data_IF_344924448870
#
_entry.id   IF_344924448870
#
_cell.length_a   1.000
_cell.length_b   1.000
_cell.length_c   1.000
_cell.angle_alpha   90.00
_cell.angle_beta   90.00
_cell.angle_gamma   90.00
#
_symmetry.space_group_name_H-M   'P 1'
#
loop_
_entity.id
_entity.type
_entity.pdbx_description
1 polymer ?
#
# COMPACT_ATOMS: atom_id res chain seq x y z
N UNK A 1 4.66 -15.05 -13.23
CA UNK A 1 5.24 -13.73 -13.45
C UNK A 1 5.15 -12.70 -14.79
N UNK A 2 5.17 -13.82 -16.35
CA UNK A 2 4.11 -13.05 -17.11
C UNK A 2 3.46 -14.16 -17.81
N UNK A 3 2.41 -14.38 -18.02
CA UNK A 3 1.61 -15.18 -18.57
C UNK A 3 1.76 -14.43 -20.43
N UNK A 4 1.69 -13.65 -20.81
CA UNK A 4 2.53 -13.24 -22.32
C UNK A 4 3.38 -13.85 -22.60
N UNK A 5 4.63 -13.44 -21.65
CA UNK A 5 5.64 -14.29 -21.92
C UNK A 5 5.73 -15.95 -22.25
N UNK A 6 5.33 -16.49 -21.46
CA UNK A 6 4.83 -17.71 -21.54
C UNK A 6 3.87 -17.98 -23.09
N UNK A 7 2.73 -17.13 -23.20
CA UNK A 7 2.40 -18.01 -24.20
C UNK A 7 3.27 -17.63 -25.52
N UNK A 8 4.15 -16.72 -25.72
CA UNK A 8 4.93 -15.93 -26.77
C UNK A 8 5.95 -17.10 -26.70
N UNK A 9 6.23 -17.91 -25.62
CA UNK A 9 7.05 -19.11 -25.70
C UNK A 9 6.63 -20.40 -26.34
N UNK A 10 5.11 -20.50 -25.97
CA UNK A 10 4.28 -21.98 -26.82
C UNK A 10 4.51 -21.75 -28.04
N UNK A 11 4.05 -20.22 -28.71
CA UNK A 11 3.51 -20.34 -29.97
C UNK A 11 5.16 -20.80 -30.56
N UNK A 12 5.97 -19.91 -29.80
CA UNK A 12 7.32 -20.35 -30.35
C UNK A 12 7.56 -21.66 -30.98
N UNK A 13 7.48 -22.56 -29.75
CA UNK A 13 7.64 -24.65 -30.10
C UNK A 13 7.03 -24.37 -31.33
N UNK A 14 5.83 -23.96 -31.48
CA UNK A 14 4.73 -24.26 -32.57
C UNK A 14 5.39 -23.87 -33.61
N UNK A 15 6.56 -22.86 -34.06
CA UNK A 15 6.66 -22.35 -35.24
C UNK A 15 5.91 -21.27 -35.25
N UNK A 16 5.64 -20.58 -34.43
CA UNK A 16 4.09 -19.66 -34.85
C UNK A 16 5.06 -17.93 -34.44
N UNK A 17 5.76 -18.07 -34.65
CA UNK A 17 6.43 -16.29 -34.60
C UNK A 17 6.98 -16.11 -35.88
N UNK A 18 7.32 -14.91 -36.02
CA UNK A 18 8.09 -14.14 -37.39
C UNK A 18 9.58 -14.14 -36.25
N UNK A 19 10.49 -13.89 -37.32
CA UNK A 19 11.96 -13.84 -36.49
C UNK A 19 12.20 -12.77 -35.60
N UNK A 20 11.43 -11.34 -35.96
CA UNK A 20 11.49 -10.34 -35.13
C UNK A 20 11.17 -11.08 -33.56
N UNK A 21 9.69 -11.63 -33.77
CA UNK A 21 8.90 -11.79 -32.48
C UNK A 21 10.24 -12.93 -31.63
N UNK A 22 10.85 -14.02 -32.15
CA UNK A 22 11.66 -14.81 -31.67
C UNK A 22 12.90 -14.20 -31.19
N UNK A 23 13.43 -13.10 -31.89
CA UNK A 23 14.40 -11.98 -31.10
C UNK A 23 14.34 -11.70 -29.69
N UNK A 24 12.85 -11.02 -29.69
CA UNK A 24 12.21 -10.33 -29.09
C UNK A 24 11.72 -11.39 -27.65
N UNK A 25 11.61 -12.27 -27.73
CA UNK A 25 11.46 -13.60 -26.79
C UNK A 25 12.42 -14.08 -26.13
N UNK A 26 13.89 -14.65 -27.18
CA UNK A 26 14.84 -14.87 -26.35
C UNK A 26 15.79 -13.46 -25.57
N UNK A 27 15.72 -12.22 -25.67
CA UNK A 27 15.58 -11.52 -25.27
C UNK A 27 15.34 -11.16 -23.88
N UNK A 28 14.06 -11.31 -23.79
CA UNK A 28 12.79 -11.50 -22.61
C UNK A 28 13.56 -12.80 -21.92
N UNK A 29 13.90 -13.58 -22.38
CA UNK A 29 13.69 -14.62 -21.32
C UNK A 29 15.48 -14.96 -21.01
N UNK A 30 16.03 -13.87 -21.98
CA UNK A 30 17.95 -13.87 -21.25
C UNK A 30 17.40 -13.06 -20.30
N UNK A 31 16.57 -12.05 -19.91
CA UNK A 31 16.29 -10.83 -19.03
C UNK A 31 15.98 -11.16 -17.88
N UNK A 32 15.06 -12.65 -17.87
CA UNK A 32 14.49 -13.42 -16.77
C UNK A 32 15.36 -14.22 -15.90
N UNK A 33 16.36 -14.90 -16.89
CA UNK A 33 17.48 -15.49 -16.78
C UNK A 33 18.18 -14.76 -15.57
N UNK A 34 18.86 -13.80 -16.19
CA UNK A 34 20.00 -13.28 -15.50
C UNK A 34 19.23 -12.66 -14.20
N UNK A 35 18.23 -12.30 -14.61
CA UNK A 35 17.26 -11.68 -13.00
C UNK A 35 17.64 -12.88 -12.07
N UNK A 36 16.78 -14.29 -12.50
CA UNK A 36 16.49 -15.73 -11.46
C UNK A 36 18.00 -15.69 -11.09
N UNK A 37 19.31 -15.67 -11.74
CA UNK A 37 20.52 -15.70 -11.44
C UNK A 37 21.58 -15.08 -10.38
N UNK A 38 20.99 -13.34 -10.74
CA UNK A 38 22.23 -12.46 -10.38
C UNK A 38 21.23 -11.16 -9.67
N UNK A 39 20.11 -11.48 -9.72
CA UNK A 39 19.22 -10.70 -8.91
C UNK A 39 18.65 -10.75 -7.36
N UNK A 40 18.93 -10.64 -6.47
CA UNK A 40 18.87 -10.83 -5.02
C UNK A 40 16.96 -10.03 -4.82
N UNK A 41 16.41 -8.99 -5.34
CA UNK A 41 15.25 -8.14 -5.13
C UNK A 41 14.07 -9.40 -5.10
N UNK A 42 13.60 -9.48 -3.95
CA UNK A 42 12.39 -10.66 -3.54
C UNK A 42 11.29 -10.54 -4.92
N UNK A 43 11.23 -11.50 -5.93
CA UNK A 43 9.98 -11.66 -6.98
C UNK A 43 9.83 -12.72 -7.09
N UNK A 44 8.13 -13.31 -6.53
CA UNK A 44 7.78 -14.43 -6.65
C UNK A 44 8.44 -15.50 -6.74
N UNK A 45 9.19 -16.46 -7.31
CA UNK A 45 9.95 -17.34 -7.10
C UNK A 45 11.64 -17.36 -7.50
N UNK A 46 11.64 -15.85 -7.75
CA UNK A 46 13.10 -15.81 -8.76
C UNK A 46 14.01 -15.38 -8.01
N UNK A 47 13.75 -15.05 -6.66
CA UNK A 47 14.42 -14.92 -5.46
C UNK A 47 13.39 -14.39 -4.12
N UNK A 48 13.89 -14.74 -3.08
CA UNK A 48 13.67 -15.19 -2.08
C UNK A 48 14.34 -14.82 -0.18
N UNK A 49 13.19 -14.71 0.40
CA UNK A 49 13.84 -14.15 1.85
C UNK A 49 14.04 -15.41 2.87
N UNK A 50 15.78 -14.93 3.36
CA UNK A 50 15.80 -15.69 4.79
C UNK A 50 16.10 -14.19 5.91
N UNK A 51 15.76 -15.33 7.25
CA UNK A 51 16.12 -14.40 8.26
C UNK A 51 17.40 -14.86 9.16
N UNK A 52 18.12 -14.14 9.31
CA UNK A 52 19.40 -14.83 9.71
C UNK A 52 19.83 -14.00 11.33
N UNK A 53 20.64 -14.46 12.25
CA UNK A 53 21.07 -14.27 13.71
C UNK A 53 22.41 -13.59 13.28
N UNK A 54 22.75 -13.52 14.40
CA UNK A 54 24.27 -12.71 14.69
C UNK A 54 25.11 -13.81 16.05
N UNK A 55 26.04 -13.94 15.08
CA UNK A 55 27.06 -14.81 16.02
C UNK A 55 28.89 -14.56 15.83
N UNK A 56 29.75 -15.02 16.31
CA UNK A 56 31.10 -14.78 16.13
C UNK A 56 31.42 -14.93 14.66
N UNK A 57 31.21 -15.64 14.25
CA UNK A 57 31.77 -15.60 13.08
C UNK A 57 30.28 -15.85 11.75
N UNK A 58 30.40 -15.71 10.57
CA UNK A 58 29.59 -15.48 9.69
C UNK A 58 29.59 -16.93 9.19
N UNK A 59 28.32 -17.58 9.30
CA UNK A 59 27.93 -19.23 8.58
C UNK A 59 26.75 -19.19 8.40
N UNK A 60 26.74 -19.82 6.43
CA UNK A 60 25.95 -19.49 6.32
C UNK A 60 25.80 -20.24 5.38
N UNK A 61 24.58 -21.70 5.98
CA UNK A 61 24.57 -22.39 4.52
C UNK A 61 22.57 -22.67 4.74
N UNK A 62 22.37 -22.28 2.97
CA UNK A 62 20.78 -22.44 2.69
C UNK A 62 20.62 -23.83 2.61
N UNK A 63 19.69 -24.42 2.75
CA UNK A 63 19.03 -25.53 2.48
C UNK A 63 18.79 -26.07 1.47
N UNK A 64 18.62 -26.97 0.44
CA UNK A 64 18.34 -27.50 -1.04
C UNK A 64 17.03 -26.93 -1.15
N UNK A 65 16.99 -26.51 -2.51
CA UNK A 65 15.80 -26.12 -2.79
C UNK A 65 14.32 -26.58 -2.77
N UNK A 66 14.67 -27.39 -3.10
CA UNK A 66 13.47 -28.96 -2.25
C UNK A 66 12.77 -28.31 -1.01
N UNK A 67 13.27 -27.37 0.37
CA UNK A 67 13.05 -27.13 1.09
C UNK A 67 12.56 -25.59 1.14
N UNK A 68 12.80 -24.94 -0.04
CA UNK A 68 12.04 -23.41 0.25
C UNK A 68 10.33 -23.51 0.21
N UNK A 69 9.99 -22.61 0.66
CA UNK A 69 8.48 -22.25 0.96
C UNK A 69 8.07 -21.39 0.12
N UNK A 70 6.90 -21.40 -0.28
CA UNK A 70 6.02 -20.25 -0.84
C UNK A 70 5.01 -19.94 -0.13
N UNK A 71 4.70 -18.83 -0.44
CA UNK A 71 3.42 -18.05 0.41
C UNK A 71 2.53 -17.16 -0.57
N UNK A 72 1.35 -17.64 -0.94
CA UNK A 72 0.55 -17.23 -2.23
C UNK A 72 -0.42 -16.68 -1.80
N UNK A 73 -0.62 -15.60 -2.38
CA UNK A 73 -2.27 -14.23 -1.98
C UNK A 73 -2.15 -14.04 -3.51
N UNK A 74 -4.02 -14.12 -2.72
CA UNK A 74 -4.78 -12.83 -4.05
C UNK A 74 -4.15 -11.53 -3.73
N UNK A 75 -4.11 -10.69 -4.92
CA UNK A 75 -4.23 -9.27 -4.61
C UNK A 75 -5.01 -7.95 -4.28
N UNK A 76 -4.15 -7.54 -3.85
CA UNK A 76 -5.54 -6.70 -3.22
C UNK A 76 -6.19 -6.21 -4.46
N UNK A 77 -5.55 -5.42 -5.59
CA UNK A 77 -7.04 -5.38 -6.40
C UNK A 77 -8.00 -6.16 -6.53
N UNK A 78 -7.51 -7.34 -6.64
CA UNK A 78 -8.49 -8.05 -6.34
C UNK A 78 -9.54 -8.70 -5.54
N UNK A 79 -8.92 -8.05 -4.60
CA UNK A 79 -9.53 -8.63 -3.10
C UNK A 79 -10.69 -7.43 -2.86
N UNK A 80 -9.99 -5.86 -3.27
CA UNK A 80 -11.32 -5.03 -3.31
C UNK A 80 -12.03 -5.22 -4.15
N UNK A 81 -11.76 -5.47 -5.26
CA UNK A 81 -12.84 -5.89 -6.68
C UNK A 81 -14.15 -6.67 -5.91
N UNK A 82 -13.51 -8.19 -5.31
CA UNK A 82 -14.13 -8.96 -4.66
C UNK A 82 -15.37 -8.17 -3.74
N UNK A 83 -14.52 -7.52 -2.75
CA UNK A 83 -15.37 -6.90 -1.77
C UNK A 83 -16.70 -5.97 -2.28
N UNK A 84 -15.99 -5.16 -3.08
CA UNK A 84 -17.12 -4.30 -4.20
C UNK A 84 -18.57 -4.67 -4.47
N UNK A 85 -17.72 -6.02 -5.41
CA UNK A 85 -19.20 -7.17 -5.79
C UNK A 85 -20.18 -7.80 -4.83
N UNK A 86 -19.52 -8.20 -3.85
CA UNK A 86 -20.11 -8.66 -2.83
C UNK A 86 -20.89 -7.89 -1.96
N UNK A 87 -20.68 -6.42 -1.65
CA UNK A 87 -21.28 -5.35 -1.36
C UNK A 87 -22.60 -5.06 -1.79
N UNK A 88 -22.55 -5.47 -3.40
CA UNK A 88 -23.67 -4.75 -3.66
C UNK A 88 -24.45 -5.97 -4.44
N UNK A 89 -24.23 -7.23 -3.78
CA UNK A 89 -25.61 -8.28 -3.36
C UNK A 89 -26.45 -7.96 -2.41
N UNK A 90 -27.57 -7.68 -2.62
CA UNK A 90 -28.68 -7.29 -1.73
C UNK A 90 -29.22 -8.65 -0.55
N UNK A 91 -28.55 -9.83 -0.93
CA UNK A 91 -28.39 -10.77 0.58
C UNK A 91 -27.41 -10.30 1.16
N UNK A 92 -26.09 -10.06 0.84
CA UNK A 92 -24.79 -9.59 1.67
C UNK A 92 -24.95 -8.48 2.34
N UNK A 93 -25.74 -7.32 1.48
CA UNK A 93 -26.39 -6.11 2.37
C UNK A 93 -26.70 -6.18 3.53
N UNK A 94 -27.92 -7.23 3.77
CA UNK A 94 -28.79 -7.65 4.83
C UNK A 94 -28.31 -8.03 5.56
N UNK A 95 -26.93 -8.74 5.45
CA UNK A 95 -26.01 -9.80 6.98
C UNK A 95 -24.50 -9.37 6.96
N UNK A 96 -23.97 -8.01 5.84
CA UNK A 96 -23.07 -6.94 6.74
C UNK A 96 -22.98 -6.10 7.95
N UNK A 97 -22.23 -6.14 8.48
CA UNK A 97 -21.99 -5.30 9.80
C UNK A 97 -21.38 -3.96 9.06
N UNK A 98 -22.16 -2.50 9.15
CA UNK A 98 -21.84 -1.61 8.62
C UNK A 98 -21.40 -0.83 9.91
N UNK A 99 -20.26 -0.20 9.48
CA UNK A 99 -19.75 0.69 10.26
C UNK A 99 -19.52 2.26 9.83
N UNK A 100 -19.60 3.57 10.82
CA UNK A 100 -19.34 4.56 10.58
C UNK A 100 -18.19 5.10 9.83
N UNK A 101 -17.74 5.16 8.73
CA UNK A 101 -16.35 5.62 7.93
C UNK A 101 -15.45 6.30 8.54
N UNK A 102 -14.62 5.94 8.76
CA UNK A 102 -12.91 6.07 9.91
C UNK A 102 -12.38 7.84 9.88
N UNK A 103 -12.78 8.03 8.45
CA UNK A 103 -12.57 9.75 8.07
C UNK A 103 -13.91 10.59 8.46
N UNK A 104 -15.20 10.16 8.86
CA UNK A 104 -16.31 11.05 8.86
C UNK A 104 -15.54 11.87 10.19
N UNK A 105 -16.29 12.49 10.45
CA UNK A 105 -16.14 13.88 11.41
C UNK A 105 -17.15 14.90 11.06
N UNK A 106 -17.60 15.91 12.12
CA UNK A 106 -18.80 16.66 11.91
C UNK A 106 -17.82 18.04 12.11
N UNK A 107 -18.21 18.87 11.43
CA UNK A 107 -17.93 20.46 11.31
C UNK A 107 -19.44 21.20 11.25
N UNK A 108 -19.62 21.79 12.44
CA UNK A 108 -20.68 22.72 12.39
C UNK A 108 -22.13 21.77 11.52
N UNK A 109 -22.83 22.21 11.08
CA UNK A 109 -23.98 21.49 10.47
C UNK A 109 -24.11 20.33 9.09
N UNK A 110 -23.18 20.05 9.37
CA UNK A 110 -22.63 18.96 8.40
C UNK A 110 -21.67 17.87 9.14
N UNK A 111 -21.68 16.68 8.40
CA UNK A 111 -20.81 15.88 8.32
C UNK A 111 -19.71 15.76 7.22
N UNK A 112 -18.49 15.80 7.52
CA UNK A 112 -17.32 15.88 6.25
C UNK A 112 -16.88 14.67 6.39
N UNK A 113 -15.77 13.97 5.12
CA UNK A 113 -15.73 12.49 5.30
C UNK A 113 -15.05 12.17 4.00
N UNK A 114 -14.06 11.36 3.59
CA UNK A 114 -13.18 10.86 2.63
C UNK A 114 -13.89 9.58 1.70
N UNK A 115 -15.09 9.94 0.46
CA UNK A 115 -15.02 8.46 0.02
C UNK A 115 -14.20 8.02 -1.39
N UNK A 116 -14.57 7.26 -1.73
CA UNK A 116 -13.01 6.65 -3.14
C UNK A 116 -14.52 6.39 -4.08
N UNK A 117 -13.79 7.04 -5.29
CA UNK A 117 -14.07 5.75 -6.58
C UNK A 117 -13.36 5.41 -7.20
N UNK A 118 -13.83 4.56 -8.18
CA UNK A 118 -13.22 3.78 -9.38
C UNK A 118 -13.03 4.67 -10.61
N UNK A 119 -11.80 5.29 -10.73
CA UNK A 119 -11.39 6.10 -12.19
C UNK A 119 -10.70 5.72 -13.15
N UNK A 120 -10.48 4.89 -14.53
CA UNK A 120 -9.51 4.22 -15.03
C UNK A 120 -8.74 2.77 -13.78
N UNK A 121 -9.17 2.70 -13.77
CA UNK A 121 -8.96 1.44 -13.01
C UNK A 121 -7.85 1.61 -11.40
N UNK A 122 -8.17 3.24 -11.26
CA UNK A 122 -7.63 3.88 -9.76
C UNK A 122 -8.40 4.09 -9.15
N UNK A 123 -8.61 4.26 -7.98
CA UNK A 123 -9.27 4.15 -6.55
C UNK A 123 -8.66 5.83 -6.40
N UNK A 124 -9.54 6.77 -6.37
CA UNK A 124 -10.10 8.09 -6.26
C UNK A 124 -10.19 8.33 -5.29
N UNK A 125 -9.76 9.40 -4.87
CA UNK A 125 -10.46 9.82 -2.94
C UNK A 125 -11.06 11.58 -3.14
N UNK A 126 -11.94 11.82 -2.79
CA UNK A 126 -12.58 13.22 -2.32
C UNK A 126 -12.93 13.33 -1.31
N UNK A 127 -13.48 14.39 -0.78
CA UNK A 127 -14.22 14.92 0.12
C UNK A 127 -15.52 15.26 -0.24
N UNK A 128 -16.42 14.65 0.90
CA UNK A 128 -17.67 14.93 0.59
C UNK A 128 -18.09 15.69 2.03
N UNK A 129 -19.13 16.24 1.76
CA UNK A 129 -20.22 16.43 3.08
C UNK A 129 -21.45 16.69 2.89
N UNK A 130 -22.53 15.90 3.54
CA UNK A 130 -23.98 15.46 3.97
C UNK A 130 -24.21 16.38 4.91
N UNK A 131 -25.62 17.42 4.81
CA UNK A 131 -26.42 18.04 6.29
C UNK A 131 -26.33 17.02 7.28
N UNK A 132 -25.98 17.57 8.63
CA UNK A 132 -26.23 16.85 9.55
C UNK A 132 -27.96 16.67 9.81
N UNK A 133 -28.40 15.83 10.00
CA UNK A 133 -29.60 15.49 10.55
C UNK A 133 -30.08 14.57 11.31
N UNK A 134 -31.30 14.20 11.97
CA UNK A 134 -31.22 13.82 13.16
C UNK A 134 -31.14 11.95 13.25
N UNK A 135 -32.13 11.87 11.98
CA UNK A 135 -31.95 10.45 11.39
C UNK A 135 -30.57 10.11 11.11
N UNK A 136 -29.90 10.62 10.55
CA UNK A 136 -28.63 10.15 10.26
C UNK A 136 -27.40 10.23 11.49
N UNK A 137 -27.84 11.11 12.28
CA UNK A 137 -27.11 11.14 13.64
C UNK A 137 -27.54 10.04 14.54
N UNK A 138 -28.82 9.07 14.32
CA UNK A 138 -29.57 8.26 14.64
C UNK A 138 -28.30 6.80 14.35
N UNK A 139 -28.41 6.79 12.79
CA UNK A 139 -28.20 5.68 12.03
C UNK A 139 -25.90 5.53 12.64
N UNK A 140 -25.79 6.96 12.77
CA UNK A 140 -24.24 6.88 12.79
C UNK A 140 -24.02 6.25 14.49
N UNK A 141 -24.69 6.56 15.79
CA UNK A 141 -24.72 6.31 16.85
C UNK A 141 -24.71 4.70 16.61
N UNK A 142 -26.21 4.31 15.90
CA UNK A 142 -26.85 2.90 15.57
C UNK A 142 -25.38 1.56 15.25
N UNK A 143 -24.65 2.75 14.26
CA UNK A 143 -23.29 1.73 13.80
C UNK A 143 -21.92 1.68 14.67
N UNK A 144 -21.87 2.80 15.63
CA UNK A 144 -20.69 2.79 16.33
C UNK A 144 -19.82 1.98 16.85
N UNK A 145 -20.41 0.30 17.16
CA UNK A 145 -19.72 -0.80 17.41
C UNK A 145 -20.31 -1.70 16.26
N UNK A 146 -20.70 -1.44 14.84
CA UNK A 146 -20.99 -2.08 13.76
C UNK A 146 -22.84 -2.60 13.83
N UNK A 147 -23.81 -2.21 13.00
CA UNK A 147 -24.87 -2.76 12.72
C UNK A 147 -25.38 -3.23 11.67
N UNK A 148 -25.98 -4.53 11.62
CA UNK A 148 -26.44 -5.13 10.19
C UNK A 148 -27.80 -4.31 9.83
N UNK A 149 -28.01 -4.03 8.28
CA UNK A 149 -28.77 -3.28 7.64
C UNK A 149 -30.73 -3.51 8.33
N UNK A 150 -30.48 -4.66 8.84
CA UNK A 150 -32.14 -4.67 9.63
C UNK A 150 -32.20 -3.81 11.16
N UNK A 151 -30.89 -3.73 11.46
CA UNK A 151 -30.80 -2.85 13.08
C UNK A 151 -30.65 -1.34 12.52
N UNK A 152 -30.04 -1.04 10.97
CA UNK A 152 -30.08 0.32 10.98
C UNK A 152 -30.97 0.89 11.14
N UNK A 153 -32.19 0.18 9.69
CA UNK A 153 -33.81 0.72 9.58
C UNK A 153 -34.85 0.48 10.51
N UNK A 154 -34.61 -0.28 11.69
CA UNK A 154 -35.06 -0.82 12.59
C UNK A 154 -34.96 0.70 13.49
N UNK A 155 -33.92 1.37 13.54
CA UNK A 155 -33.74 2.29 14.42
C UNK A 155 -34.10 4.20 14.24
N UNK A 156 -34.50 4.10 12.35
CA UNK A 156 -34.68 5.07 11.88
C UNK A 156 -36.84 4.68 12.03
N UNK A 157 -37.61 3.62 12.08
CA UNK A 157 -38.96 3.52 11.92
C UNK A 157 -39.24 3.87 13.27
N UNK A 158 -40.45 4.97 12.86
CA UNK A 158 -41.16 5.27 13.88
C UNK A 158 -43.01 6.12 13.18
N UNK A 159 -43.74 6.40 13.62
CA UNK A 159 -45.33 6.77 13.25
C UNK A 159 -44.93 7.24 12.16
N UNK A 160 -44.03 7.76 11.75
CA UNK A 160 -44.22 9.06 10.78
C UNK A 160 -43.32 8.54 9.23
N UNK A 161 -42.60 7.10 9.44
CA UNK A 161 -41.20 6.64 8.47
C UNK A 161 -41.60 5.18 8.30
N UNK A 162 -42.33 4.87 7.18
CA UNK A 162 -42.36 3.63 6.67
C UNK A 162 -41.36 2.91 6.66
N UNK A 163 -41.55 1.42 6.55
CA UNK A 163 -40.51 0.73 5.95
C UNK A 163 -39.67 1.07 5.41
N UNK A 164 -39.88 1.06 4.14
CA UNK A 164 -39.46 1.56 2.81
C UNK A 164 -38.54 2.48 2.50
N UNK A 165 -38.55 4.04 3.17
CA UNK A 165 -38.46 4.99 3.43
C UNK A 165 -37.27 4.89 4.20
N UNK A 166 -37.36 4.38 4.98
CA UNK A 166 -36.09 4.03 6.13
C UNK A 166 -35.26 2.61 5.58
N UNK A 167 -35.37 1.68 4.70
CA UNK A 167 -35.01 1.07 3.96
C UNK A 167 -34.00 1.73 2.56
N UNK A 168 -34.49 2.33 2.29
CA UNK A 168 -34.51 3.56 0.85
C UNK A 168 -32.95 4.60 1.44
N UNK A 169 -33.35 5.39 2.82
CA UNK A 169 -32.24 5.77 2.84
C UNK A 169 -30.95 5.29 4.06
N UNK A 170 -31.20 3.89 4.41
CA UNK A 170 -30.15 3.69 4.88
C UNK A 170 -29.21 2.98 3.76
N UNK A 171 -29.80 2.33 2.61
CA UNK A 171 -29.23 2.41 1.15
C UNK A 171 -28.08 3.38 0.30
N UNK A 172 -28.87 4.89 0.73
CA UNK A 172 -28.49 5.87 -0.27
C UNK A 172 -26.90 6.28 0.66
N UNK A 173 -27.12 6.34 2.34
CA UNK A 173 -26.31 6.70 3.77
C UNK A 173 -24.97 5.02 2.93
N UNK A 174 -25.26 4.18 2.56
CA UNK A 174 -24.06 3.43 2.19
C UNK A 174 -23.59 3.59 0.99
N UNK A 175 -24.01 3.35 -0.01
CA UNK A 175 -23.80 4.39 -1.27
C UNK A 175 -23.13 5.29 -0.74
N UNK A 176 -23.27 6.34 -0.44
CA UNK A 176 -22.59 7.50 0.00
C UNK A 176 -21.30 7.16 0.95
N UNK A 177 -20.95 5.92 1.18
CA UNK A 177 -20.12 5.13 2.10
C UNK A 177 -19.74 6.31 3.47
N UNK A 178 -20.87 6.93 3.88
CA UNK A 178 -20.69 7.42 5.10
C UNK A 178 -21.03 6.22 6.70
N UNK A 179 -21.27 5.01 5.68
CA UNK A 179 -21.01 3.53 6.51
C UNK A 179 -20.40 3.00 5.61
N UNK A 180 -19.01 1.89 6.61
CA UNK A 180 -18.47 1.55 5.04
C UNK A 180 -18.98 0.05 5.87
N UNK A 181 -18.74 -1.11 5.31
CA UNK A 181 -18.58 -2.54 5.76
C UNK A 181 -17.81 -3.15 6.68
N UNK A 182 -17.95 -4.46 7.12
CA UNK A 182 -17.13 -4.83 7.91
C UNK A 182 -15.52 -5.60 6.90
N UNK A 183 -15.82 -5.54 5.71
CA UNK A 183 -15.50 -6.03 4.51
C UNK A 183 -14.39 -4.81 3.68
N UNK A 184 -14.44 -3.58 4.13
CA UNK A 184 -14.13 -2.80 3.95
C UNK A 184 -12.68 -2.75 3.40
N UNK A 185 -11.61 -2.86 2.17
CA UNK A 185 -10.53 -2.62 2.30
C UNK A 185 -9.40 -1.67 3.39
N UNK A 186 -8.31 -2.40 4.10
CA UNK A 186 -7.56 -1.95 5.16
C UNK A 186 -6.54 -2.22 4.78
N UNK A 187 -5.13 -0.98 5.45
CA UNK A 187 -3.73 -1.47 5.18
C UNK A 187 -3.03 -1.98 6.56
N UNK A 188 -4.00 -1.82 7.58
CA UNK A 188 -3.23 -2.17 9.21
C UNK A 188 -4.23 -3.06 9.41
N UNK A 189 -4.35 -3.91 10.65
CA UNK A 189 -5.11 -4.85 11.48
C UNK A 189 -5.21 -6.46 10.46
N UNK A 190 -6.51 -6.85 10.47
CA UNK A 190 -6.77 -8.40 9.65
C UNK A 190 -6.99 -7.81 8.44
N UNK A 191 -6.05 -9.34 7.50
CA UNK A 191 -6.34 -9.15 6.04
C UNK A 191 -7.55 -9.03 5.63
N UNK A 192 -7.55 -8.40 4.38
CA UNK A 192 -8.88 -8.13 3.69
C UNK A 192 -9.20 -10.12 3.47
N UNK A 193 -8.61 -10.46 2.87
CA UNK A 193 -9.05 -11.82 2.59
C UNK A 193 -9.60 -12.66 3.34
N UNK A 194 -9.05 -12.73 4.55
CA UNK A 194 -10.01 -13.43 6.15
C UNK A 194 -10.93 -12.76 6.22
N UNK A 195 -11.14 -11.48 6.49
CA UNK A 195 -12.48 -10.95 6.44
C UNK A 195 -13.74 -11.19 5.62
N UNK A 196 -13.24 -11.04 4.36
CA UNK A 196 -14.41 -11.73 3.47
C UNK A 196 -14.26 -13.39 3.69
N UNK A 197 -13.22 -13.96 3.59
CA UNK A 197 -12.98 -15.53 3.92
C UNK A 197 -14.38 -15.71 5.10
N UNK A 198 -14.23 -15.03 6.32
CA UNK A 198 -15.11 -15.25 7.13
C UNK A 198 -16.54 -14.96 7.03
N UNK A 199 -16.78 -13.49 6.26
CA UNK A 199 -18.22 -13.13 6.19
C UNK A 199 -18.83 -14.57 4.98
N UNK A 200 -18.08 -14.56 4.52
CA UNK A 200 -19.07 -15.78 2.81
C UNK A 200 -19.22 -16.89 3.72
N UNK A 201 -17.87 -17.65 4.97
CA UNK A 201 -18.29 -18.90 5.66
C UNK A 201 -19.56 -18.81 6.38
N UNK A 202 -19.90 -17.97 7.48
CA UNK A 202 -21.02 -17.27 7.60
C UNK A 202 -22.33 -17.02 6.95
N UNK A 203 -22.14 -16.79 5.90
CA UNK A 203 -23.69 -16.26 5.29
C UNK A 203 -23.45 -17.54 3.99
N UNK A 204 -22.77 -18.31 3.99
CA UNK A 204 -22.88 -19.41 3.28
C UNK A 204 -24.16 -19.78 2.31
N UNK A 205 -25.16 -20.27 3.41
CA UNK A 205 -26.29 -20.42 3.29
C UNK A 205 -27.39 -19.74 3.19
N UNK A 206 -27.10 -18.05 2.91
CA UNK A 206 -27.83 -16.42 2.82
C UNK A 206 -27.31 -16.12 1.44
N UNK A 207 -27.14 -17.17 0.44
CA UNK A 207 -26.88 -16.81 -0.85
C UNK A 207 -26.08 -16.61 -1.23
N UNK A 208 -24.78 -16.61 -0.30
CA UNK A 208 -23.39 -16.43 -0.85
C UNK A 208 -22.38 -17.74 -0.91
N UNK A 209 -23.32 -18.82 -1.11
CA UNK A 209 -22.19 -20.30 -1.66
C UNK A 209 -21.41 -19.87 -2.52
N UNK A 210 -22.03 -19.46 -3.85
CA UNK A 210 -21.06 -19.28 -4.48
C UNK A 210 -19.91 -18.77 -5.06
N UNK A 211 -19.56 -17.43 -3.89
CA UNK A 211 -18.64 -16.79 -3.28
C UNK A 211 -17.69 -17.52 -2.91
N UNK A 212 -18.48 -18.29 -1.57
CA UNK A 212 -17.54 -18.58 -0.50
C UNK A 212 -17.37 -20.34 -1.47
N UNK A 213 -17.71 -21.17 -2.24
CA UNK A 213 -17.20 -22.38 -2.55
C UNK A 213 -15.98 -21.60 -3.95
N UNK A 214 -16.36 -20.50 -4.70
CA UNK A 214 -15.13 -20.30 -4.75
C UNK A 214 -13.64 -19.72 -4.75
N UNK A 215 -14.21 -18.68 -3.65
CA UNK A 215 -12.86 -18.17 -2.96
C UNK A 215 -12.31 -19.41 -1.72
N UNK A 216 -12.66 -19.95 -1.22
CA UNK A 216 -12.16 -21.15 -0.10
C UNK A 216 -11.92 -22.41 -1.07
N UNK A 217 -12.32 -22.83 -2.24
CA UNK A 217 -11.76 -23.72 -3.54
C UNK A 217 -10.22 -23.06 -3.85
N UNK A 218 -9.97 -21.31 -4.68
CA UNK A 218 -8.89 -21.05 -4.70
C UNK A 218 -7.88 -20.75 -3.63
N UNK A 219 -8.39 -20.36 -2.30
CA UNK A 219 -7.22 -20.98 -1.08
C UNK A 219 -6.61 -22.30 -1.11
N UNK A 220 -7.63 -23.61 -1.06
CA UNK A 220 -7.23 -24.42 -1.08
C UNK A 220 -6.12 -25.14 -2.35
N UNK A 221 -6.71 -24.28 -3.49
CA UNK A 221 -5.67 -24.78 -4.82
C UNK A 221 -4.02 -24.32 -4.54
N UNK A 222 -4.34 -22.76 -3.78
CA UNK A 222 -3.13 -21.94 -3.43
C UNK A 222 -1.90 -22.42 -2.37
N UNK A 223 -2.95 -22.86 -1.45
CA UNK A 223 -2.26 -24.26 -0.35
C UNK A 223 -1.62 -25.42 -1.08
N UNK A 224 -2.06 -25.82 -2.19
CA UNK A 224 -1.71 -27.23 -2.63
C UNK A 224 -0.33 -26.35 -3.15
N UNK A 225 -0.50 -25.28 -3.92
CA UNK A 225 0.74 -25.18 -4.77
C UNK A 225 1.74 -24.49 -3.92
N UNK A 226 1.71 -24.22 -2.88
CA UNK A 226 2.42 -23.63 -1.70
C UNK A 226 3.29 -24.84 -1.47
N UNK A 227 2.98 -26.14 -1.20
CA UNK A 227 3.39 -27.20 -0.64
C UNK A 227 4.59 -27.68 -1.11
N UNK A 228 5.04 -27.02 -2.60
CA UNK A 228 6.43 -26.76 -3.38
C UNK A 228 6.56 -25.79 -3.87
N UNK A 229 7.91 -25.13 -4.50
CA UNK A 229 8.21 -24.11 -4.95
C UNK A 229 7.40 -24.12 -6.45
N UNK A 230 8.25 -25.24 -7.39
CA UNK A 230 7.95 -25.11 -8.42
C UNK A 230 6.53 -26.15 -8.60
N UNK A 231 6.03 -25.52 -9.60
CA UNK A 231 4.44 -26.91 -9.83
C UNK A 231 4.17 -26.40 -11.76
N UNK A 232 3.12 -27.26 -11.75
CA UNK A 232 2.58 -27.57 -13.38
C UNK A 232 2.19 -26.65 -13.68
N UNK A 233 2.44 -25.75 -15.18
CA UNK A 233 1.78 -24.83 -15.05
C UNK A 233 -0.29 -25.29 -15.79
N UNK A 234 -0.69 -26.49 -15.33
CA UNK A 234 -1.51 -26.34 -15.34
C UNK A 234 -2.38 -26.10 -14.23
N UNK A 235 -2.04 -26.41 -13.49
CA UNK A 235 -2.45 -25.99 -11.51
C UNK A 235 -2.95 -24.42 -11.54
N UNK A 236 -1.88 -23.48 -12.04
CA UNK A 236 -2.01 -22.08 -12.42
C UNK A 236 -3.26 -21.68 -13.51
N UNK A 237 -3.08 -22.56 -14.33
CA UNK A 237 -4.10 -21.83 -15.32
C UNK A 237 -5.72 -22.57 -14.78
N UNK A 238 -5.80 -23.47 -13.94
CA UNK A 238 -6.86 -24.10 -13.10
C UNK A 238 -7.41 -23.03 -12.27
N UNK A 239 -6.38 -22.58 -11.41
CA UNK A 239 -6.89 -21.70 -10.52
C UNK A 239 -7.22 -20.66 -11.07
N UNK A 240 -6.61 -19.84 -12.16
CA UNK A 240 -6.91 -18.80 -12.55
C UNK A 240 -8.66 -18.72 -13.43
N UNK A 241 -8.93 -19.97 -13.94
CA UNK A 241 -10.37 -19.99 -14.71
C UNK A 241 -11.35 -20.25 -13.07
N UNK A 242 -10.95 -21.06 -12.14
CA UNK A 242 -11.71 -20.67 -10.95
C UNK A 242 -12.55 -19.62 -10.28
N UNK A 243 -11.28 -18.98 -10.14
CA UNK A 243 -11.29 -17.50 -9.78
C UNK A 243 -12.23 -16.75 -10.68
N UNK A 244 -12.08 -16.92 -12.01
CA UNK A 244 -13.33 -15.77 -13.40
C UNK A 244 -14.29 -16.57 -12.64
N UNK A 245 -14.76 -17.40 -12.47
CA UNK A 245 -16.12 -17.32 -12.26
C UNK A 245 -16.60 -16.43 -11.54
N UNK A 246 -16.01 -15.66 -10.48
CA UNK A 246 -16.63 -14.75 -10.13
C UNK A 246 -17.10 -13.90 -10.44
N UNK A 247 -16.81 -13.49 -11.78
CA UNK A 247 -17.12 -12.42 -12.53
C UNK A 247 -16.28 -10.84 -12.20
N UNK A 248 -14.76 -11.23 -12.41
CA UNK A 248 -14.18 -10.28 -11.53
C UNK A 248 -13.11 -10.36 -12.59
N UNK A 249 -13.09 -8.96 -13.25
CA UNK A 249 -12.14 -8.75 -14.51
C UNK A 249 -10.74 -8.54 -14.04
N UNK A 250 -10.16 -9.80 -13.80
CA UNK A 250 -8.76 -9.47 -12.99
C UNK A 250 -8.01 -9.97 -14.21
N UNK A 251 -6.37 -9.06 -14.20
CA UNK A 251 -5.70 -9.15 -14.89
C UNK A 251 -4.98 -10.12 -14.62
N UNK A 252 -4.61 -10.98 -15.29
CA UNK A 252 -3.66 -12.34 -14.86
C UNK A 252 -2.39 -12.09 -14.33
N UNK A 253 -1.77 -11.29 -15.21
CA UNK A 253 -0.54 -10.72 -14.36
C UNK A 253 -0.61 -10.08 -12.81
N UNK A 254 -1.21 -9.90 -12.39
CA UNK A 254 -1.49 -9.20 -11.24
C UNK A 254 -2.69 -10.06 -10.14
N UNK A 255 -3.51 -11.04 -10.37
CA UNK A 255 -4.04 -11.91 -9.93
C UNK A 255 -3.06 -12.47 -8.51
N UNK A 256 -2.05 -13.13 -8.56
CA UNK A 256 -1.09 -13.33 -7.43
C UNK A 256 -0.05 -13.25 -7.08
N UNK A 257 -0.08 -12.53 -6.13
CA UNK A 257 1.11 -12.13 -5.47
C UNK A 257 1.52 -14.15 -4.95
N UNK A 258 3.09 -13.66 -4.80
CA UNK A 258 4.44 -14.89 -4.25
C UNK A 258 5.04 -14.56 -3.83
N UNK A 259 5.62 -14.92 -2.29
CA UNK A 259 6.68 -14.43 -1.79
C UNK A 259 7.39 -16.13 -1.62
N UNK A 260 9.12 -16.21 -1.97
CA UNK A 260 9.38 -17.39 -1.60
C UNK A 260 10.25 -17.44 -0.34
N UNK A 261 10.37 -17.84 0.42
CA UNK A 261 11.14 -17.86 1.88
C UNK A 261 12.12 -18.97 1.88
N UNK A 262 13.51 -19.19 2.01
CA UNK A 262 14.56 -19.83 1.81
C UNK A 262 14.72 -19.96 3.46
N UNK A 263 14.17 -21.05 4.59
CA UNK A 263 14.16 -21.36 6.12
C UNK A 263 15.63 -21.59 5.93
N UNK A 264 16.42 -20.85 7.28
CA UNK A 264 17.42 -21.03 7.46
C UNK A 264 17.37 -21.85 9.07
N UNK A 265 18.30 -22.76 8.80
CA UNK A 265 18.60 -23.54 10.48
C UNK A 265 19.72 -22.72 10.94
N UNK A 266 20.80 -22.90 10.94
CA UNK A 266 21.98 -22.35 11.70
C UNK A 266 22.22 -21.47 10.41
N UNK A 267 22.13 -20.02 10.85
CA UNK A 267 22.46 -19.21 9.46
C UNK A 267 22.65 -17.94 10.24
N UNK A 268 23.82 -17.13 10.32
CA UNK A 268 24.57 -16.13 11.47
C UNK A 268 25.19 -15.33 10.32
N UNK A 269 25.59 -13.93 10.53
CA UNK A 269 26.26 -13.07 10.51
C UNK A 269 27.37 -12.95 11.54
N UNK A 270 28.30 -12.33 11.03
CA UNK A 270 29.47 -11.92 12.08
C UNK A 270 29.15 -10.70 13.21
N UNK A 271 29.25 -10.71 14.40
CA UNK A 271 29.43 -9.64 15.14
C UNK A 271 30.01 -8.18 14.17
N UNK A 272 31.15 -8.45 13.62
CA UNK A 272 32.49 -8.07 12.80
C UNK A 272 30.99 -7.08 11.72
N UNK A 273 30.25 -7.82 11.30
CA UNK A 273 29.80 -7.04 10.43
C UNK A 273 28.58 -6.10 10.96
N UNK A 274 28.24 -6.63 11.88
CA UNK A 274 26.76 -5.75 12.83
C UNK A 274 27.14 -4.47 13.30
N UNK A 275 28.89 -4.87 14.00
CA UNK A 275 29.86 -3.62 14.06
C UNK A 275 30.02 -2.18 12.92
N UNK A 276 30.26 -3.26 12.06
CA UNK A 276 30.65 -2.37 10.55
C UNK A 276 29.22 -1.30 10.02
N UNK A 277 27.92 -2.31 9.99
CA UNK A 277 26.66 -1.89 9.57
C UNK A 277 26.32 -0.37 10.99
N UNK A 278 26.45 -0.79 11.87
CA UNK A 278 26.19 0.12 12.72
C UNK A 278 26.91 1.91 12.83
N UNK A 279 28.60 1.21 11.86
CA UNK A 279 29.27 2.45 12.11
C UNK A 279 28.79 3.15 10.76
N UNK A 280 28.30 2.14 9.72
CA UNK A 280 27.78 3.01 8.50
C UNK A 280 26.49 4.00 8.84
N UNK A 281 25.61 2.98 9.72
CA UNK A 281 24.30 4.15 10.38
C UNK A 281 24.56 5.52 10.82
N UNK A 282 25.71 5.15 11.85
CA UNK A 282 26.15 6.70 12.13
C UNK A 282 27.11 7.50 11.24
N UNK A 283 27.69 7.12 10.41
CA UNK A 283 27.94 7.69 9.47
C UNK A 283 26.96 8.61 8.19
N UNK A 284 25.92 7.78 8.04
CA UNK A 284 25.00 8.53 7.44
C UNK A 284 24.09 9.07 8.80
N UNK A 285 23.87 8.86 9.84
CA UNK A 285 22.95 9.95 10.36
C UNK A 285 23.73 11.30 10.46
N UNK A 286 25.13 11.36 10.70
CA UNK A 286 26.25 12.13 10.24
C UNK A 286 25.64 13.43 9.09
N UNK A 287 25.58 12.60 7.81
CA UNK A 287 25.30 13.26 6.55
C UNK A 287 24.03 13.57 6.21
N UNK A 288 23.02 12.44 6.66
CA UNK A 288 21.77 13.09 6.78
C UNK A 288 21.21 14.69 7.60
N UNK A 289 21.39 15.46 6.82
CA UNK A 289 20.54 16.73 7.59
C UNK A 289 19.70 16.48 8.31
N UNK A 290 19.15 17.00 9.31
CA UNK A 290 17.50 17.00 9.78
C UNK A 290 16.79 17.76 8.76
N UNK A 291 16.66 17.53 7.36
CA UNK A 291 15.54 17.61 6.49
C UNK A 291 14.37 18.17 7.23
N UNK A 292 13.98 19.51 7.83
CA UNK A 292 12.53 19.62 8.39
C UNK A 292 11.49 19.02 7.30
N UNK A 293 10.73 18.57 7.35
CA UNK A 293 10.03 18.47 5.88
C UNK A 293 9.18 19.51 6.18
N UNK A 294 9.83 20.49 4.68
CA UNK A 294 9.07 22.24 4.83
C UNK A 294 7.42 21.66 5.06
N UNK A 295 6.72 21.16 4.30
CA UNK A 295 5.34 20.21 4.32
C UNK A 295 4.49 20.79 5.45
N UNK A 296 5.21 19.75 6.96
CA UNK A 296 5.17 19.67 8.20
C UNK A 296 5.33 21.00 8.97
N UNK A 297 6.45 21.95 8.35
CA UNK A 297 6.91 23.11 9.28
C UNK A 297 5.62 24.07 8.78
N UNK A 298 5.37 23.99 7.60
CA UNK A 298 4.44 24.92 7.44
C UNK A 298 3.00 24.65 8.51
N UNK A 299 2.44 23.21 8.20
CA UNK A 299 1.38 22.48 9.10
C UNK A 299 1.51 22.98 9.95
N UNK A 300 2.55 22.51 11.27
CA UNK A 300 2.81 23.02 12.41
C UNK A 300 2.28 24.20 12.68
N UNK A 301 3.18 25.08 11.69
CA UNK A 301 2.63 26.75 11.89
C UNK A 301 1.58 26.78 11.99
N UNK A 302 0.81 26.95 10.71
CA UNK A 302 -0.65 27.00 10.61
C UNK A 302 -1.79 25.90 11.65
N UNK A 303 -1.68 25.27 12.38
CA UNK A 303 -1.78 24.56 13.10
C UNK A 303 -2.12 25.19 14.24
N UNK A 304 -0.64 25.88 14.59
CA UNK A 304 -1.13 26.49 15.57
C UNK A 304 -1.11 27.84 16.11
N UNK A 305 -1.12 28.29 14.32
CA UNK A 305 -1.75 29.63 14.38
C UNK A 305 -3.16 29.97 14.50
N UNK A 306 -4.17 28.67 14.21
CA UNK A 306 -5.40 28.61 14.13
C UNK A 306 -6.31 28.30 15.23
N UNK A 307 -5.02 26.77 15.95
CA UNK A 307 -6.06 26.09 17.11
C UNK A 307 -5.62 26.35 18.19
N UNK A 308 -4.18 27.27 18.43
CA UNK A 308 -3.14 27.51 19.30
C UNK A 308 -3.11 25.81 20.29
N UNK A 309 -3.07 25.42 21.18
CA UNK A 309 -2.70 24.46 21.75
C UNK A 309 -4.19 23.25 22.05
N UNK A 310 -4.98 23.39 21.17
CA UNK A 310 -6.50 22.88 21.30
C UNK A 310 -6.13 21.43 20.81
N UNK A 311 -6.53 20.23 21.10
CA UNK A 311 -6.73 19.12 20.39
C UNK A 311 -7.27 19.06 19.85
N UNK A 312 -6.78 18.47 18.56
CA UNK A 312 -7.62 18.94 17.41
C UNK A 312 -7.80 16.86 16.32
N UNK A 313 -9.13 16.55 15.61
CA UNK A 313 -9.21 15.82 15.25
C UNK A 313 -8.28 15.78 14.00
N UNK A 314 -7.61 14.48 13.55
CA UNK A 314 -6.44 14.72 12.20
C UNK A 314 -7.61 15.24 11.23
N UNK A 315 -8.60 14.55 10.83
CA UNK A 315 -9.21 14.59 9.57
C UNK A 315 -9.55 15.90 9.37
N UNK A 316 -9.80 16.55 10.96
CA UNK A 316 -10.38 18.06 10.62
C UNK A 316 -9.00 18.99 10.27
N UNK A 317 -7.91 18.28 11.14
CA UNK A 317 -6.70 19.69 10.79
C UNK A 317 -6.77 19.16 9.27
N UNK A 318 -6.40 18.48 8.59
CA UNK A 318 -6.08 17.96 7.53
C UNK A 318 -7.15 18.46 5.82
N UNK A 319 -8.30 18.63 6.65
CA UNK A 319 -9.11 19.04 5.89
C UNK A 319 -9.11 20.66 4.99
N UNK A 320 -8.53 20.75 3.97
CA UNK A 320 -8.46 21.84 3.05
C UNK A 320 -9.28 23.23 2.73
N UNK A 321 -10.54 22.60 3.29
CA UNK A 321 -11.67 23.89 3.05
C UNK A 321 -12.14 24.37 4.51
N UNK A 322 -12.04 23.65 5.57
CA UNK A 322 -12.26 23.95 7.11
C UNK A 322 -11.07 23.65 7.92
N UNK A 323 -10.01 23.37 7.37
CA UNK A 323 -8.89 22.84 8.44
C UNK A 323 -7.42 23.91 8.15
N UNK A 324 -6.63 23.37 8.16
CA UNK A 324 -5.26 24.14 7.94
C UNK A 324 -5.09 22.98 6.36
N UNK A 325 -5.28 21.72 6.01
CA UNK A 325 -4.35 20.96 5.10
C UNK A 325 -2.80 20.74 4.98
N UNK A 326 -2.35 19.97 4.32
CA UNK A 326 -0.93 19.53 4.65
C UNK A 326 -0.61 19.44 3.15
N UNK A 327 1.14 19.26 2.93
CA UNK A 327 1.88 19.45 1.65
C UNK A 327 1.41 20.49 0.35
N UNK A 328 0.49 21.74 0.63
CA UNK A 328 0.11 22.61 -0.32
C UNK A 328 -0.55 21.64 -1.51
N UNK A 329 -1.23 20.93 -0.53
CA UNK A 329 -2.53 20.38 -1.56
C UNK A 329 -3.77 22.00 -1.94
N UNK A 330 -3.44 22.68 -1.36
CA UNK A 330 -4.27 24.13 -1.92
C UNK A 330 -3.76 25.04 -2.86
N UNK A 331 -2.81 24.15 -3.59
CA UNK A 331 -1.92 24.39 -4.45
C UNK A 331 -3.64 24.21 -5.82
N UNK A 332 -4.14 24.73 -6.08
CA UNK A 332 -5.26 24.88 -6.72
C UNK A 332 -5.87 24.05 -8.34
N UNK A 333 -5.54 22.79 -8.00
CA UNK A 333 -5.57 21.62 -9.05
C UNK A 333 -6.85 21.04 -8.68
N UNK A 334 -6.96 21.03 -7.45
CA UNK A 334 -8.54 20.61 -6.98
C UNK A 334 -9.85 20.92 -6.53
N UNK A 335 -9.65 22.18 -6.94
CA UNK A 335 -11.15 22.94 -6.65
C UNK A 335 -11.35 23.42 -7.91
N UNK A 336 -13.06 23.19 -8.15
CA UNK A 336 -13.64 22.62 -9.33
C UNK A 336 -13.38 24.32 -10.12
N UNK A 337 -13.22 25.44 -9.09
CA UNK A 337 -12.99 26.95 -9.71
C UNK A 337 -11.73 27.05 -10.13
N UNK A 338 -10.72 26.08 -10.18
CA UNK A 338 -9.29 26.66 -10.71
C UNK A 338 -8.52 25.51 -11.23
N UNK A 339 -9.54 24.37 -11.95
CA UNK A 339 -9.64 23.57 -12.57
C UNK A 339 -8.89 24.34 -14.01
N UNK A 340 -7.19 23.93 -14.20
CA UNK A 340 -7.05 24.82 -15.87
C UNK A 340 -6.06 26.00 -15.53
N UNK A 341 -6.00 26.61 -14.47
CA UNK A 341 -4.89 27.77 -14.83
C UNK A 341 -3.60 27.32 -14.08
N UNK A 342 -2.63 27.17 -15.18
CA UNK A 342 -0.95 26.88 -14.84
C UNK A 342 -0.48 28.11 -14.87
N UNK A 343 -0.33 28.66 -13.53
CA UNK A 343 0.38 29.17 -13.33
C UNK A 343 1.87 29.23 -13.73
N UNK A 344 2.42 30.30 -14.75
CA UNK A 344 3.97 29.80 -15.20
C UNK A 344 5.08 29.87 -13.99
N UNK A 345 5.51 29.09 -14.10
CA UNK A 345 7.46 28.73 -13.01
C UNK A 345 7.66 29.97 -13.23
N UNK A 346 8.05 30.88 -11.77
CA UNK A 346 8.88 32.18 -11.45
C UNK A 346 10.19 30.93 -11.89
N UNK A 347 10.98 32.02 -13.06
CA UNK A 347 12.32 31.74 -13.12
C UNK A 347 12.91 32.78 -12.01
N UNK A 348 13.31 32.22 -10.95
CA UNK A 348 14.15 32.51 -9.92
C UNK A 348 15.27 31.63 -10.50
N UNK A 349 16.85 32.96 -9.85
CA UNK A 349 17.73 31.98 -10.40
C UNK A 349 18.22 31.01 -9.54
N UNK A 350 18.53 30.10 -9.23
CA UNK A 350 19.22 28.59 -8.67
C UNK A 350 20.24 29.15 -7.97
N UNK A 351 20.33 29.55 -6.71
CA UNK A 351 21.30 29.78 -5.66
C UNK A 351 21.09 28.32 -5.40
N UNK A 352 22.40 27.66 -5.61
CA UNK A 352 23.01 26.68 -4.94
C UNK A 352 23.74 26.88 -3.70
N UNK A 353 23.34 26.65 -2.62
CA UNK A 353 23.75 26.47 -1.57
C UNK A 353 24.49 25.53 -0.52
N UNK A 354 26.06 24.98 -1.22
CA UNK A 354 26.73 24.08 -0.67
C UNK A 354 26.99 24.18 1.54
N UNK A 355 26.80 23.30 1.40
CA UNK A 355 26.50 23.10 3.13
C UNK A 355 27.93 22.32 3.00
N UNK A 356 28.62 22.64 4.23
CA UNK A 356 29.95 21.96 4.18
C UNK A 356 30.48 21.10 3.91
N UNK A 357 29.57 20.13 4.44
CA UNK A 357 30.00 18.60 3.67
C UNK A 357 29.99 18.31 2.60
N UNK A 358 29.01 19.18 1.67
CA UNK A 358 28.85 19.14 0.51
C UNK A 358 29.94 20.18 -0.26
N UNK A 359 30.55 20.74 0.44
CA UNK A 359 31.90 21.26 -0.35
C UNK A 359 33.06 20.53 -0.14
N UNK A 360 33.11 19.85 0.93
CA UNK A 360 34.35 19.20 1.04
C UNK A 360 34.17 17.86 -0.16
N UNK A 361 32.79 17.44 0.02
CA UNK A 361 32.76 15.57 -0.90
C UNK A 361 32.78 16.52 -2.61
N UNK A 362 32.47 17.86 -3.01
CA UNK A 362 32.65 18.24 -4.05
C UNK A 362 34.07 18.48 -4.23
N UNK A 363 34.67 18.71 -3.46
CA UNK A 363 36.46 18.89 -3.67
C UNK A 363 36.80 17.71 -3.63
N UNK A 364 36.85 16.13 -2.82
CA UNK A 364 37.41 15.28 -3.15
C UNK A 364 36.81 14.30 -4.61
N UNK A 365 35.67 14.82 -4.97
CA UNK A 365 35.62 14.36 -6.18
C UNK A 365 36.11 15.19 -7.71
N UNK A 366 36.64 16.69 -7.23
CA UNK A 366 37.48 17.13 -8.25
C UNK A 366 38.85 16.31 -8.13
N UNK A 367 39.18 15.99 -7.19
CA UNK A 367 40.27 15.75 -6.44
C UNK A 367 40.87 14.21 -7.39
N UNK A 368 39.65 13.55 -7.04
CA UNK A 368 39.88 12.15 -7.82
C UNK A 368 39.31 12.34 -9.45
N UNK A 369 38.86 13.13 -9.93
CA UNK A 369 38.98 12.96 -11.19
C UNK A 369 40.04 13.49 -11.87
N UNK A 370 40.63 14.67 -11.81
CA UNK A 370 42.09 14.95 -11.81
C UNK A 370 42.99 13.82 -11.49
N UNK A 371 42.85 13.06 -10.58
CA UNK A 371 44.02 11.98 -10.02
C UNK A 371 43.43 10.47 -11.21
N UNK A 372 42.14 10.63 -11.85
CA UNK A 372 42.26 9.24 -12.49
C UNK A 372 41.65 7.96 -11.65
N UNK A 373 41.66 8.45 -10.42
CA UNK A 373 40.68 7.28 -9.37
C UNK A 373 38.86 7.56 -9.48
N UNK A 374 38.90 6.13 -9.41
CA UNK A 374 37.33 5.61 -9.65
C UNK A 374 37.00 5.54 -7.99
N UNK A 375 37.11 5.99 -7.29
CA UNK A 375 37.20 5.21 -5.68
C UNK A 375 37.26 6.37 -4.77
N UNK A 376 36.09 6.91 -3.89
CA UNK A 376 36.34 7.70 -2.95
C UNK A 376 36.20 6.83 -1.78
N UNK A 377 36.93 7.93 -0.61
CA UNK A 377 37.43 7.35 0.59
C UNK A 377 36.05 8.24 1.39
N UNK A 378 35.41 7.98 1.76
CA UNK A 378 34.34 8.29 2.55
C UNK A 378 34.82 8.71 4.20
N UNK A 379 35.72 7.81 4.20
CA UNK A 379 36.65 8.05 5.58
C UNK A 379 37.90 9.29 6.61
N UNK A 380 37.92 9.72 5.18
CA UNK A 380 38.73 10.93 4.98
C UNK A 380 37.52 12.16 5.15
N UNK A 381 36.57 12.12 4.42
CA UNK A 381 35.14 12.87 5.00
C UNK A 381 34.87 12.74 6.30
N UNK A 382 34.75 11.44 6.52
CA UNK A 382 34.22 11.33 8.33
C UNK A 382 35.15 11.94 9.22
N UNK A 383 36.57 11.82 9.05
CA UNK A 383 37.32 13.22 9.77
C UNK A 383 37.22 14.60 9.88
N UNK A 384 37.36 15.03 8.88
CA UNK A 384 36.93 16.43 8.29
C UNK A 384 35.78 16.64 8.89
N UNK A 385 34.54 15.59 8.65
CA UNK A 385 33.36 16.07 9.30
C UNK A 385 32.95 16.04 11.05
N UNK A 386 33.88 15.26 11.35
CA UNK A 386 34.01 15.36 13.03
C UNK A 386 34.87 16.37 13.70
N UNK A 387 36.11 16.82 12.85
CA UNK A 387 36.91 17.92 13.55
C UNK A 387 36.09 19.50 13.55
N UNK A 388 35.17 19.44 12.64
CA UNK A 388 34.31 20.63 12.29
C UNK A 388 32.81 20.44 13.19
N UNK A 389 32.48 18.75 14.06
CA UNK A 389 30.84 18.55 14.46
C UNK A 389 31.32 19.56 15.93
N UNK A 390 30.44 20.15 15.88
CA UNK A 390 30.57 20.74 17.39
C UNK A 390 29.61 20.00 18.29
N UNK A 391 29.05 19.28 18.95
CA UNK A 391 28.16 18.45 19.59
C UNK A 391 27.69 19.81 20.68
N UNK A 392 27.54 20.77 21.03
CA UNK A 392 27.20 21.43 21.71
C UNK A 392 25.83 22.54 21.32
N UNK A 393 26.06 22.66 19.99
CA UNK A 393 24.91 22.87 19.57
C UNK A 393 23.84 22.04 18.98
N UNK A 394 23.56 20.83 19.36
CA UNK A 394 22.73 19.83 19.06
C UNK A 394 21.84 20.24 20.27
N UNK A 395 22.28 19.99 21.33
CA UNK A 395 21.70 20.25 23.13
C UNK A 395 20.47 21.54 23.21
N UNK A 396 21.01 22.52 22.64
CA UNK A 396 20.31 23.44 22.37
C UNK A 396 19.15 23.55 21.75
N UNK A 397 18.43 22.63 21.17
CA UNK A 397 17.45 22.33 19.95
C UNK A 397 16.60 21.64 21.11
N UNK A 398 16.87 20.35 22.01
CA UNK A 398 16.26 19.82 22.46
C UNK A 398 15.47 20.00 23.69
N UNK A 399 15.79 21.61 24.51
CA UNK A 399 15.26 22.18 25.19
C UNK A 399 14.44 23.54 24.22
#
# INVERSE_FOLDING_TARGET
SSPALYRAYEKWKEGGLSQKEEKKLFFSLGKYLLRMRARCTPFGLMAGCSVLGWGDRTDIELPPREKYTRRTRLDMQFLCELAQKIEKENTARETLLFFPNGTLYKSQSSYRYIEHYVKDGARKHQISSVSANPYLEKILVTAEEGARFKQLVASLRGDEISGEEAAGFVHEIIDAQLLVSEIEPNVTGRPLGEKIGSFLKNNRKNGMSLFHDSLSGAIKKMGELDRQVGNDIAKYINLHKSIGQLGIKADENKLFQVDMFKPTGQAVLSSGIKQQLMGVCRFLEKLSNKSENSNLQRFKRAFVDRYGEKDMPLSQALDTETGVGYGGLSNIADTPLLGGIHLPPEQRGREIKFKQYEQTLFREICHCLSGNTQTLDLKKLEKELLENFDPKKRDKLRE
#
